data_IF_631171158762
#
_entry.id   IF_631171158762
#
_cell.length_a   1.000
_cell.length_b   1.000
_cell.length_c   1.000
_cell.angle_alpha   90.00
_cell.angle_beta   90.00
_cell.angle_gamma   90.00
#
_symmetry.space_group_name_H-M   'P 1'
#
loop_
_entity.id
_entity.type
_entity.pdbx_description
1 polymer ?
#
# COMPACT_ATOMS: atom_id res chain seq x y z
N UNK A 1 -1.25 -29.61 24.17
CA UNK A 1 -0.90 -29.73 23.03
C UNK A 1 -2.12 -28.94 22.44
N UNK A 2 -2.18 -27.89 21.84
CA UNK A 2 -3.25 -26.96 21.06
C UNK A 2 -3.16 -27.92 19.74
N UNK A 3 -4.49 -28.62 19.39
CA UNK A 3 -4.82 -29.17 18.12
C UNK A 3 -5.19 -28.16 17.48
N UNK A 4 -4.00 -27.94 16.45
CA UNK A 4 -4.40 -27.09 15.37
C UNK A 4 -5.64 -27.78 14.45
N UNK A 5 -6.86 -27.33 14.08
CA UNK A 5 -7.23 -27.37 13.01
C UNK A 5 -7.18 -27.37 12.15
N UNK A 6 -6.80 -28.63 11.04
CA UNK A 6 -6.46 -28.69 9.41
C UNK A 6 -7.24 -27.93 8.95
N UNK A 7 -7.06 -26.75 8.19
CA UNK A 7 -7.43 -25.92 7.01
C UNK A 7 -7.63 -26.51 6.21
N UNK A 8 -9.28 -26.59 5.83
CA UNK A 8 -9.23 -27.58 4.19
C UNK A 8 -8.98 -26.93 3.55
N UNK A 9 -8.59 -27.65 2.60
CA UNK A 9 -7.77 -27.56 1.01
C UNK A 9 -8.84 -26.71 0.13
N UNK A 10 -7.66 -25.14 -0.34
CA UNK A 10 -9.06 -24.42 -1.12
C UNK A 10 -8.59 -24.84 -2.64
N UNK A 11 -9.74 -25.52 -3.38
CA UNK A 11 -9.41 -26.04 -4.27
C UNK A 11 -9.82 -24.99 -5.16
N UNK A 12 -10.11 -24.60 -6.29
CA UNK A 12 -10.44 -23.68 -7.33
C UNK A 12 -11.94 -23.11 -6.53
N UNK A 13 -12.09 -22.36 -6.33
CA UNK A 13 -13.04 -21.27 -5.77
C UNK A 13 -14.84 -21.55 -7.26
N UNK A 14 -13.79 -21.19 -7.91
CA UNK A 14 -14.38 -20.79 -9.24
C UNK A 14 -13.48 -21.05 -10.51
N UNK A 15 -14.07 -21.67 -11.91
CA UNK A 15 -12.91 -21.57 -12.97
C UNK A 15 -12.36 -19.74 -13.09
N UNK A 16 -10.94 -19.73 -12.99
CA UNK A 16 -10.23 -18.60 -13.36
C UNK A 16 -10.33 -17.76 -12.01
N UNK A 17 -10.96 -18.78 -11.14
CA UNK A 17 -10.24 -17.69 -9.59
C UNK A 17 -9.26 -18.44 -9.06
N UNK A 18 -7.85 -17.80 -8.97
CA UNK A 18 -6.77 -18.29 -8.36
C UNK A 18 -6.98 -18.87 -6.98
N UNK A 19 -6.43 -20.59 -6.86
CA UNK A 19 -5.89 -20.49 -4.92
C UNK A 19 -5.61 -19.33 -4.42
N UNK A 20 -6.28 -19.37 -3.29
CA UNK A 20 -5.65 -18.42 -2.05
C UNK A 20 -4.14 -19.08 -2.09
N UNK A 21 -3.17 -17.79 -2.16
CA UNK A 21 -2.21 -18.06 -1.56
C UNK A 21 -1.96 -18.43 -0.27
N UNK A 22 -1.10 -19.35 0.12
CA UNK A 22 -0.54 -20.25 1.97
C UNK A 22 -0.87 -18.66 2.47
N UNK A 23 -1.00 -18.51 3.69
CA UNK A 23 -1.17 -17.51 4.67
C UNK A 23 0.73 -18.02 5.25
N UNK A 24 1.09 -16.74 4.68
CA UNK A 24 2.55 -16.53 5.16
C UNK A 24 2.94 -15.48 6.28
N UNK A 25 3.75 -15.27 6.87
CA UNK A 25 4.28 -13.91 7.55
C UNK A 25 4.55 -12.44 6.00
N UNK A 26 4.33 -13.20 4.73
CA UNK A 26 4.74 -12.24 3.68
C UNK A 26 3.09 -11.85 2.94
N UNK A 27 2.13 -12.59 3.28
CA UNK A 27 0.75 -12.52 2.93
C UNK A 27 0.69 -10.54 2.97
N UNK A 28 -0.07 -10.52 1.64
CA UNK A 28 -0.32 -9.22 2.00
C UNK A 28 -1.46 -9.06 2.89
N UNK A 29 -1.90 -7.70 3.53
CA UNK A 29 -2.89 -7.72 4.37
C UNK A 29 -3.09 -6.53 4.44
N UNK A 30 -5.04 -5.94 4.41
CA UNK A 30 -5.03 -4.27 5.04
C UNK A 30 -4.84 -4.12 5.97
N UNK A 31 -3.55 -3.26 5.73
CA UNK A 31 -3.14 -1.90 6.92
C UNK A 31 -4.07 -1.37 7.89
N UNK A 32 -4.20 -1.51 8.68
CA UNK A 32 -4.97 -0.48 10.11
C UNK A 32 -4.19 -0.42 10.96
N UNK A 33 -5.05 0.81 11.54
CA UNK A 33 -4.11 1.24 12.75
C UNK A 33 -5.06 2.04 13.71
N UNK A 34 -4.81 2.26 14.96
CA UNK A 34 -5.96 3.15 16.02
C UNK A 34 -5.93 4.34 15.96
N UNK A 35 -6.94 4.97 14.55
CA UNK A 35 -7.15 6.60 14.32
C UNK A 35 -7.68 7.70 15.66
N UNK A 36 -8.12 6.84 16.63
CA UNK A 36 -7.56 7.89 17.97
C UNK A 36 -6.73 8.38 18.19
N UNK A 37 -5.53 7.09 18.43
CA UNK A 37 -4.68 7.06 19.21
C UNK A 37 -3.54 8.23 18.69
N UNK A 38 -3.53 8.10 17.02
CA UNK A 38 -2.79 8.75 15.82
C UNK A 38 -3.20 9.85 16.12
N UNK A 39 -4.60 10.61 16.72
CA UNK A 39 -5.23 11.51 16.73
C UNK A 39 -4.36 12.60 17.84
N UNK A 40 -4.60 11.87 19.32
CA UNK A 40 -3.95 12.30 19.94
C UNK A 40 -2.52 12.54 19.96
N UNK A 41 -1.93 12.10 19.09
CA UNK A 41 -0.37 12.35 19.15
C UNK A 41 -0.06 14.07 18.94
N UNK A 42 0.82 13.59 20.34
CA UNK A 42 1.89 15.53 20.64
C UNK A 42 2.68 15.16 19.53
N UNK A 43 2.38 16.00 18.59
CA UNK A 43 3.84 17.18 17.28
C UNK A 43 4.35 17.74 17.49
N UNK A 44 3.84 18.86 18.84
CA UNK A 44 4.81 19.55 19.46
C UNK A 44 6.26 19.99 19.06
N UNK A 45 7.16 19.06 19.42
CA UNK A 45 8.13 18.83 20.09
C UNK A 45 8.88 18.67 18.30
N UNK A 46 8.16 18.33 16.95
CA UNK A 46 8.93 18.37 16.21
C UNK A 46 7.95 18.87 14.75
N UNK A 47 6.98 19.51 15.34
CA UNK A 47 5.99 20.58 14.20
C UNK A 47 7.03 21.37 13.22
N UNK A 48 8.02 21.88 13.49
CA UNK A 48 8.94 22.86 12.68
C UNK A 48 9.33 21.68 11.64
N UNK A 49 9.91 20.56 11.85
CA UNK A 49 9.71 19.47 10.86
C UNK A 49 8.47 18.96 9.83
N UNK A 50 8.00 18.95 10.42
CA UNK A 50 6.96 17.68 10.33
C UNK A 50 6.02 19.09 9.16
N UNK A 51 6.25 20.11 9.48
CA UNK A 51 5.38 21.91 8.60
C UNK A 51 6.47 21.85 7.37
N UNK A 52 7.86 21.68 7.68
CA UNK A 52 8.95 21.74 5.90
C UNK A 52 8.48 20.63 5.55
N UNK A 53 8.54 18.96 6.16
CA UNK A 53 8.10 18.29 5.15
C UNK A 53 6.91 18.12 4.51
N UNK A 54 5.95 18.88 5.18
CA UNK A 54 4.54 19.28 4.40
C UNK A 54 4.42 19.95 3.38
N UNK A 55 5.42 21.25 2.90
CA UNK A 55 6.03 21.91 2.18
C UNK A 55 6.42 21.54 0.77
N UNK A 56 7.25 20.48 1.28
CA UNK A 56 8.04 19.17 0.08
C UNK A 56 6.79 18.45 -0.15
N UNK A 57 6.16 17.82 0.62
CA UNK A 57 5.26 17.02 -0.22
C UNK A 57 3.90 18.18 -1.58
N UNK A 58 3.49 19.20 -0.32
CA UNK A 58 2.92 20.36 -1.56
C UNK A 58 3.68 20.79 -2.88
N UNK A 59 4.74 20.85 -2.43
CA UNK A 59 5.59 21.10 -3.76
C UNK A 59 5.81 19.99 -5.18
N UNK A 60 5.23 18.80 -4.38
CA UNK A 60 5.05 17.79 -5.35
C UNK A 60 6.22 17.22 -6.39
N UNK A 61 7.42 17.05 -6.12
CA UNK A 61 8.52 16.97 -6.85
C UNK A 61 8.62 15.93 -8.13
N UNK A 62 8.17 14.58 -7.13
CA UNK A 62 8.02 13.60 -7.74
C UNK A 62 6.62 13.06 -8.07
N UNK A 63 5.94 13.99 -8.91
CA UNK A 63 4.54 14.26 -9.32
C UNK A 63 4.98 13.62 -11.34
N UNK A 64 5.85 13.68 -11.92
CA UNK A 64 6.18 13.37 -12.60
C UNK A 64 7.60 11.40 -12.90
N UNK A 65 7.55 11.27 -11.61
CA UNK A 65 8.50 10.14 -11.31
C UNK A 65 8.36 8.84 -11.66
N UNK A 66 6.97 8.62 -11.46
CA UNK A 66 6.38 7.42 -12.95
C UNK A 66 5.87 7.25 -13.61
N UNK A 67 6.81 6.53 -14.66
CA UNK A 67 6.89 7.13 -16.14
C UNK A 67 6.97 5.71 -16.99
N UNK A 68 6.09 5.29 -18.11
CA UNK A 68 5.98 3.99 -18.46
C UNK A 68 6.72 4.23 -19.65
N UNK A 69 7.76 4.52 -19.81
CA UNK A 69 8.68 4.25 -21.17
C UNK A 69 8.67 3.24 -22.09
N UNK A 70 9.00 3.41 -23.38
CA UNK A 70 9.14 2.82 -24.26
C UNK A 70 9.83 0.89 -23.71
N UNK A 71 10.67 0.92 -23.09
CA UNK A 71 11.22 -0.57 -22.78
C UNK A 71 9.95 -1.11 -22.01
N UNK A 72 8.76 -0.57 -21.54
CA UNK A 72 7.54 -1.76 -21.42
C UNK A 72 6.54 -1.87 -22.92
N UNK A 73 7.09 -1.21 -24.03
CA UNK A 73 6.70 -1.72 -25.30
C UNK A 73 7.31 -3.07 -25.67
N UNK A 74 7.07 -3.92 -24.52
CA UNK A 74 7.87 -5.55 -25.44
C UNK A 74 7.05 -6.55 -24.56
N UNK A 75 6.64 -7.31 -25.12
CA UNK A 75 6.64 -8.90 -24.15
C UNK A 75 7.61 -9.67 -23.13
N UNK A 76 6.86 -10.17 -21.94
CA UNK A 76 7.96 -10.86 -21.00
C UNK A 76 7.68 -11.84 -21.04
N UNK A 77 6.86 -12.94 -22.09
CA UNK A 77 7.29 -14.29 -22.28
C UNK A 77 7.57 -15.34 -21.77
N UNK A 78 9.24 -14.68 -21.93
CA UNK A 78 10.30 -15.30 -21.91
C UNK A 78 10.70 -15.39 -20.41
N UNK A 79 10.20 -14.67 -19.25
CA UNK A 79 10.33 -14.99 -18.16
C UNK A 79 8.56 -16.23 -18.21
N UNK A 80 9.53 -17.39 -17.46
CA UNK A 80 8.57 -18.96 -17.58
C UNK A 80 8.82 -19.35 -16.37
N UNK A 81 8.32 -20.36 -15.92
CA UNK A 81 8.45 -21.86 -14.96
C UNK A 81 8.12 -21.02 -13.75
N UNK A 82 8.94 -21.53 -12.68
CA UNK A 82 8.92 -20.80 -11.08
C UNK A 82 9.67 -19.40 -11.56
N UNK A 83 10.21 -19.32 -12.03
CA UNK A 83 10.75 -17.31 -12.28
C UNK A 83 9.21 -16.90 -12.45
N UNK A 84 8.73 -16.93 -13.31
CA UNK A 84 7.34 -16.52 -13.34
C UNK A 84 6.43 -16.50 -12.47
N UNK A 85 6.01 -17.22 -11.73
CA UNK A 85 5.57 -17.72 -10.52
C UNK A 85 5.40 -16.66 -9.73
N UNK A 86 6.85 -16.60 -9.15
CA UNK A 86 7.70 -15.50 -7.94
C UNK A 86 7.83 -14.23 -8.03
N UNK A 87 7.81 -13.94 -9.70
CA UNK A 87 7.34 -12.30 -10.12
C UNK A 87 5.89 -11.96 -10.32
N UNK A 88 5.07 -13.00 -10.44
CA UNK A 88 3.28 -12.40 -10.58
C UNK A 88 3.50 -12.07 -8.91
N UNK A 89 3.76 -13.35 -7.73
CA UNK A 89 3.51 -13.43 -6.80
C UNK A 89 3.97 -12.11 -5.88
N UNK A 90 4.90 -11.55 -6.62
CA UNK A 90 5.82 -10.31 -5.67
C UNK A 90 4.98 -9.28 -6.25
N UNK A 91 4.28 -8.96 -7.66
CA UNK A 91 3.70 -8.05 -7.69
C UNK A 91 2.58 -7.75 -7.42
N UNK A 92 1.35 -9.30 -7.76
CA UNK A 92 0.60 -9.31 -6.41
C UNK A 92 0.57 -8.87 -5.47
N UNK A 93 1.81 -8.71 -4.23
CA UNK A 93 1.85 -8.38 -2.91
C UNK A 93 2.06 -7.25 -2.92
N UNK A 94 2.97 -6.76 -4.16
CA UNK A 94 3.36 -5.36 -3.92
C UNK A 94 2.29 -4.15 -4.42
N UNK A 95 1.66 -4.56 -5.51
CA UNK A 95 0.47 -3.68 -5.49
C UNK A 95 -0.66 -4.03 -4.24
N UNK A 96 -1.54 -5.14 -3.58
CA UNK A 96 -1.98 -5.02 -2.67
C UNK A 96 -1.24 -4.29 -1.53
N UNK A 97 -0.20 -4.54 -1.07
CA UNK A 97 0.36 -3.29 -0.02
C UNK A 97 -0.28 -1.82 -0.19
N UNK A 98 0.49 -1.54 -1.79
CA UNK A 98 0.22 0.00 -2.04
C UNK A 98 -1.15 0.43 -2.03
N UNK A 99 -1.90 -0.51 -2.71
CA UNK A 99 -3.12 -0.12 -2.44
C UNK A 99 -4.06 0.04 -1.10
N UNK A 100 -3.31 -0.65 0.11
CA UNK A 100 -3.92 -0.93 1.27
C UNK A 100 -3.14 0.17 2.14
N UNK A 101 -1.96 0.60 1.54
CA UNK A 101 -1.28 1.99 2.28
C UNK A 101 -2.22 3.69 1.61
N UNK A 102 -2.48 3.37 0.59
CA UNK A 102 -3.06 4.13 0.29
C UNK A 102 -4.62 4.25 0.88
N UNK A 103 -5.48 3.42 0.98
CA UNK A 103 -7.13 3.56 1.58
C UNK A 103 -6.41 3.90 3.53
N UNK A 104 -5.25 3.40 4.02
CA UNK A 104 -5.02 3.89 5.28
C UNK A 104 -4.60 5.14 5.43
N UNK A 105 -3.97 6.26 4.50
CA UNK A 105 -4.02 7.18 4.34
C UNK A 105 -4.75 7.84 4.30
N UNK A 106 -5.24 7.66 3.37
CA UNK A 106 -6.62 8.41 2.97
C UNK A 106 -7.96 8.86 4.56
N UNK A 107 -7.98 7.40 4.61
CA UNK A 107 -9.07 7.80 6.29
C UNK A 107 -8.24 8.28 7.04
N UNK A 108 -6.81 7.85 7.50
CA UNK A 108 -6.26 8.97 8.48
C UNK A 108 -6.01 10.50 8.36
N UNK A 109 -6.29 10.79 6.81
CA UNK A 109 -6.72 12.00 5.93
C UNK A 109 -7.44 12.40 6.66
N UNK A 110 -8.76 11.76 6.63
CA UNK A 110 -10.03 12.24 6.82
C UNK A 110 -10.81 12.28 8.36
N UNK A 111 -10.27 11.23 9.38
CA UNK A 111 -10.45 10.89 10.53
C UNK A 111 -9.27 12.37 11.38
N UNK A 112 -8.30 12.88 10.48
CA UNK A 112 -7.71 13.54 11.52
C UNK A 112 -7.84 14.45 11.27
N UNK A 113 -8.28 15.03 10.37
CA UNK A 113 -8.84 16.70 9.98
C UNK A 113 -9.62 17.70 10.94
N UNK A 114 -9.97 17.08 12.05
CA UNK A 114 -10.35 18.04 12.83
C UNK A 114 -9.38 18.06 14.53
N UNK A 115 -8.80 17.13 14.22
CA UNK A 115 -7.74 16.93 15.77
C UNK A 115 -6.25 17.22 15.67
N UNK A 116 -5.94 16.97 14.37
CA UNK A 116 -4.26 17.24 14.18
C UNK A 116 -4.39 17.29 12.11
N UNK A 117 -4.84 18.98 12.30
CA UNK A 117 -5.12 19.18 10.64
C UNK A 117 -3.23 19.21 9.88
N UNK A 118 -1.91 19.06 10.71
CA UNK A 118 -0.60 19.11 9.91
C UNK A 118 -0.67 17.57 9.50
N UNK A 119 -1.20 16.92 10.33
CA UNK A 119 -0.56 15.22 10.39
C UNK A 119 -1.97 14.64 8.94
N UNK A 120 -3.29 14.95 9.17
CA UNK A 120 -4.29 15.28 8.35
C UNK A 120 -4.00 15.66 6.91
N UNK A 121 -2.92 16.34 6.35
CA UNK A 121 -2.36 17.47 5.16
C UNK A 121 -1.77 16.26 4.48
N UNK A 122 -0.69 16.12 5.64
CA UNK A 122 0.56 15.08 5.20
C UNK A 122 -0.36 14.02 4.71
N UNK A 123 -1.17 12.97 5.37
CA UNK A 123 -1.63 12.25 4.57
C UNK A 123 -2.13 12.13 3.44
N UNK A 124 -3.19 12.81 3.54
CA UNK A 124 -3.84 13.04 2.40
C UNK A 124 -2.31 13.60 0.90
N UNK A 125 -1.49 14.46 1.23
CA UNK A 125 -0.69 14.09 -0.09
C UNK A 125 0.08 12.57 -0.29
N UNK A 126 0.37 11.92 0.80
CA UNK A 126 1.11 10.73 1.09
C UNK A 126 0.00 9.84 -0.10
N UNK A 127 -1.16 9.85 0.25
CA UNK A 127 -2.09 9.06 -0.38
C UNK A 127 -2.74 9.52 -2.07
N UNK A 128 -1.98 11.01 -2.38
CA UNK A 128 -2.22 11.42 -3.84
C UNK A 128 -0.97 11.01 -4.70
N UNK A 129 0.55 11.03 -3.47
CA UNK A 129 1.96 9.76 -4.30
C UNK A 129 1.13 8.56 -4.37
N UNK A 130 1.30 7.60 -3.52
CA UNK A 130 0.47 6.25 -3.86
C UNK A 130 -0.16 6.11 -4.75
N UNK A 131 -1.51 7.31 -5.11
CA UNK A 131 -2.74 7.16 -5.83
C UNK A 131 -1.64 7.06 -7.53
N UNK A 132 -0.20 7.69 -7.69
CA UNK A 132 0.06 7.41 -8.93
C UNK A 132 0.84 6.12 -9.14
N UNK A 133 1.29 4.94 -8.30
CA UNK A 133 1.73 4.20 -8.34
C UNK A 133 0.93 3.26 -8.98
N UNK A 134 -0.37 3.35 -9.14
CA UNK A 134 -1.36 2.89 -9.65
C UNK A 134 -2.54 2.81 -10.96
N UNK A 135 -1.55 4.10 -11.12
CA UNK A 135 -2.68 4.64 -12.46
C UNK A 135 -1.71 4.91 -13.88
N UNK A 136 -0.61 4.37 -13.87
CA UNK A 136 0.04 4.63 -15.21
C UNK A 136 0.69 3.31 -15.60
#
# INVERSE_FOLDING_TARGET
>A
MVDSLKKPSVDEIRPGVKVPAEDTILTPRFYTTDFDEMAEMDISVNEDELRAILEEFRADYNRHHFVRDEEFAQSWDHIDGETRQLFIEFLERSCTAEFSGFLLYKELSRKLKGKSPVLAECFNLMSRFIARHQVK
#
